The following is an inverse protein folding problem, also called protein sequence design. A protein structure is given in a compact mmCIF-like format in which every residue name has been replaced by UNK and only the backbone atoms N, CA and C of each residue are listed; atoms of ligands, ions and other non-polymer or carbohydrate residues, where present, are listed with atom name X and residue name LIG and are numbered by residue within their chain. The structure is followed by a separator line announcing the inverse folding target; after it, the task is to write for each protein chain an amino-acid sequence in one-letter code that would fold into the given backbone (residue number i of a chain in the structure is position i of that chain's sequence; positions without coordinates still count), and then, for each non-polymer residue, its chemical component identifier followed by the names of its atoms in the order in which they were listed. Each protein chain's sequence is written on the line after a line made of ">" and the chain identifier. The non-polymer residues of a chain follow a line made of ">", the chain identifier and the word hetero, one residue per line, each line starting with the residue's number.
data_IF_900562972282
#
_entry.id   IF_900562972282
#
_cell.length_a   1.000
_cell.length_b   1.000
_cell.length_c   1.000
_cell.angle_alpha   90.00
_cell.angle_beta   90.00
_cell.angle_gamma   90.00
#
_symmetry.space_group_name_H-M   'P 1'
#
loop_
_entity.id
_entity.type
_entity.pdbx_description
1 polymer ?
#
# COMPACT_ATOMS: atom_id res chain seq x y z
N UNK A 1 56.78 -11.30 11.45
CA UNK A 1 56.31 -9.86 10.85
C UNK A 1 56.95 -9.91 9.76
N UNK A 2 55.54 -9.57 8.38
CA UNK A 2 55.13 -9.18 7.34
C UNK A 2 54.69 -8.38 7.01
N UNK A 3 54.95 -7.01 6.25
CA UNK A 3 54.88 -6.21 6.02
C UNK A 3 54.03 -6.49 4.58
N UNK A 4 52.59 -6.49 4.28
CA UNK A 4 51.72 -6.42 3.01
C UNK A 4 51.74 -5.01 3.00
N UNK A 5 52.87 -4.89 1.69
CA UNK A 5 52.36 -3.34 1.19
C UNK A 5 51.20 -3.15 0.02
N UNK A 6 50.03 -2.68 0.01
CA UNK A 6 48.79 -2.34 -0.40
C UNK A 6 49.29 -1.33 -1.82
N UNK A 7 49.23 -1.72 -3.21
CA UNK A 7 49.78 -0.66 -3.67
C UNK A 7 47.98 -0.16 -4.46
N UNK A 8 48.12 1.59 -4.40
CA UNK A 8 46.73 1.94 -4.41
C UNK A 8 47.02 1.67 -6.40
N UNK A 9 45.82 1.39 -7.31
CA UNK A 9 45.92 1.47 -8.57
C UNK A 9 45.07 2.72 -8.73
N UNK A 10 45.28 3.84 -9.08
CA UNK A 10 44.79 4.88 -9.16
C UNK A 10 44.04 4.96 -10.62
N UNK A 11 42.74 4.79 -11.14
CA UNK A 11 42.10 4.65 -12.21
C UNK A 11 41.56 6.22 -12.68
N UNK A 12 42.18 6.27 -14.09
CA UNK A 12 41.46 7.38 -14.21
C UNK A 12 40.11 8.02 -14.78
N UNK A 13 39.93 9.03 -14.64
CA UNK A 13 38.12 9.93 -14.31
C UNK A 13 38.06 9.97 -15.93
N UNK A 14 37.56 9.58 -17.31
CA UNK A 14 37.26 10.16 -18.34
C UNK A 14 35.76 10.91 -17.84
N UNK A 15 36.09 12.05 -18.18
CA UNK A 15 34.55 13.05 -18.62
C UNK A 15 34.52 13.07 -19.82
N UNK A 16 33.20 12.48 -20.12
CA UNK A 16 32.52 12.64 -21.15
C UNK A 16 31.33 13.62 -21.14
N UNK A 17 31.37 14.78 -21.68
CA UNK A 17 30.90 16.23 -21.82
C UNK A 17 29.82 15.61 -23.01
N UNK A 18 28.56 15.79 -22.79
CA UNK A 18 26.73 15.68 -23.33
C UNK A 18 26.31 16.83 -23.49
N UNK A 19 26.40 17.34 -24.84
CA UNK A 19 25.38 17.98 -25.40
C UNK A 19 24.01 17.95 -25.49
N UNK A 20 23.39 19.10 -24.39
CA UNK A 20 21.90 18.86 -24.55
C UNK A 20 21.07 19.61 -25.69
N UNK A 21 20.41 19.01 -26.61
CA UNK A 21 19.79 19.68 -27.68
C UNK A 21 17.93 19.85 -26.80
N UNK A 22 18.29 20.48 -26.75
CA UNK A 22 16.62 21.29 -26.07
C UNK A 22 15.67 21.04 -27.51
N UNK A 23 14.68 20.35 -28.10
CA UNK A 23 13.78 20.38 -28.85
C UNK A 23 12.83 21.31 -28.02
N UNK A 24 12.42 22.28 -28.30
CA UNK A 24 11.06 23.29 -28.14
C UNK A 24 9.73 22.98 -29.44
N UNK A 25 9.19 22.07 -28.92
CA UNK A 25 8.06 22.03 -29.87
C UNK A 25 6.59 22.81 -29.07
N UNK A 26 6.23 23.91 -30.13
CA UNK A 26 5.78 25.00 -29.59
C UNK A 26 4.13 24.26 -29.86
N UNK A 27 2.87 25.07 -29.20
CA UNK A 27 1.47 24.47 -29.00
C UNK A 27 1.40 25.19 -30.21
N UNK A 28 0.41 24.88 -31.16
CA UNK A 28 -0.16 25.64 -32.15
C UNK A 28 -1.72 25.78 -32.05
N UNK A 29 -2.55 26.77 -31.87
CA UNK A 29 -3.22 27.15 -31.68
C UNK A 29 -4.66 26.39 -32.72
N UNK A 30 -5.72 25.98 -32.58
CA UNK A 30 -6.75 25.15 -33.50
C UNK A 30 -7.76 26.33 -33.85
N UNK A 31 -7.80 26.45 -35.31
CA UNK A 31 -8.84 27.36 -35.90
C UNK A 31 -10.58 27.17 -35.37
N UNK A 32 -10.83 28.27 -34.45
CA UNK A 32 -12.27 28.34 -34.78
C UNK A 32 -12.78 28.52 -36.05
N UNK A 33 -13.77 27.32 -35.93
CA UNK A 33 -14.75 26.76 -36.92
C UNK A 33 -16.28 27.78 -36.64
N UNK A 34 -16.33 27.82 -38.37
CA UNK A 34 -17.49 28.66 -38.19
C UNK A 34 -19.03 28.57 -37.70
N UNK A 35 -19.55 29.18 -37.41
CA UNK A 35 -21.00 29.31 -37.17
C UNK A 35 -22.11 29.01 -37.98
N UNK A 36 -22.69 27.85 -37.75
CA UNK A 36 -23.83 26.96 -38.67
C UNK A 36 -25.29 27.95 -38.14
N UNK A 37 -26.42 28.40 -38.87
CA UNK A 37 -27.36 29.21 -38.92
C UNK A 37 -28.68 28.11 -38.38
N UNK A 38 -29.11 28.04 -37.59
CA UNK A 38 -30.22 26.59 -37.38
C UNK A 38 -31.59 26.95 -37.99
N UNK A 39 -31.50 25.90 -38.49
CA UNK A 39 -32.97 25.32 -39.38
C UNK A 39 -34.07 25.77 -38.90
N UNK A 40 -35.23 26.04 -39.32
CA UNK A 40 -36.64 26.14 -38.27
C UNK A 40 -36.88 24.54 -38.00
N UNK A 41 -37.70 24.23 -36.59
CA UNK A 41 -37.70 23.03 -36.09
C UNK A 41 -39.21 22.99 -36.42
N UNK A 42 -39.76 21.38 -36.82
CA UNK A 42 -41.44 21.00 -37.08
C UNK A 42 -41.70 21.12 -35.53
N UNK A 43 -42.79 21.61 -35.15
CA UNK A 43 -43.47 21.22 -34.25
C UNK A 43 -44.03 20.05 -34.04
N UNK A 44 -43.52 19.31 -33.19
CA UNK A 44 -44.11 17.94 -32.41
C UNK A 44 -44.66 17.91 -31.41
N UNK A 45 -46.26 17.31 -31.96
CA UNK A 45 -47.55 16.95 -30.84
C UNK A 45 -47.43 16.53 -29.40
N UNK A 46 -47.37 16.89 -28.26
CA UNK A 46 -46.78 16.34 -27.43
C UNK A 46 -48.03 15.09 -26.82
N UNK A 47 -47.73 14.36 -26.87
CA UNK A 47 -48.03 12.77 -26.30
C UNK A 47 -48.30 13.18 -24.39
N UNK A 48 -48.99 12.90 -23.56
CA UNK A 48 -48.77 12.85 -22.28
C UNK A 48 -47.77 11.82 -21.77
N UNK A 49 -47.24 12.15 -21.18
CA UNK A 49 -45.70 11.18 -20.51
C UNK A 49 -46.45 10.16 -19.69
N UNK A 50 -46.69 9.04 -20.03
CA UNK A 50 -46.75 7.69 -19.15
C UNK A 50 -45.78 7.62 -17.76
N UNK A 51 -46.46 7.90 -16.50
CA UNK A 51 -45.82 7.33 -15.62
C UNK A 51 -44.61 6.21 -15.56
N UNK A 52 -43.46 6.30 -15.51
CA UNK A 52 -42.45 5.10 -15.56
C UNK A 52 -42.47 5.18 -14.13
N UNK A 53 -42.92 3.88 -13.33
CA UNK A 53 -42.96 3.30 -11.77
C UNK A 53 -41.30 3.66 -11.75
N UNK A 54 -40.57 4.34 -11.39
CA UNK A 54 -38.76 3.85 -10.90
C UNK A 54 -39.10 2.75 -9.87
N UNK A 55 -38.35 1.48 -10.35
CA UNK A 55 -37.74 0.85 -8.77
C UNK A 55 -37.56 1.51 -7.89
N UNK A 56 -37.86 1.91 -6.62
CA UNK A 56 -37.49 1.83 -5.50
C UNK A 56 -36.58 0.95 -4.91
N UNK A 57 -34.92 1.40 -5.41
CA UNK A 57 -33.95 0.42 -5.25
C UNK A 57 -34.03 0.47 -3.37
N UNK A 58 -34.34 -0.96 -2.73
CA UNK A 58 -34.48 -1.52 -1.35
C UNK A 58 -32.71 -0.53 -1.22
N UNK A 59 -32.88 -0.27 0.14
CA UNK A 59 -31.20 0.34 0.41
C UNK A 59 -30.67 -1.49 1.10
N UNK A 60 -29.81 -1.27 0.47
CA UNK A 60 -28.85 -2.14 0.67
C UNK A 60 -28.08 -2.32 1.79
N UNK A 61 -29.14 -3.10 3.03
CA UNK A 61 -28.44 -3.14 4.10
C UNK A 61 -26.57 -3.61 4.36
N UNK A 62 -26.24 -2.54 4.56
CA UNK A 62 -24.30 -2.61 4.29
C UNK A 62 -24.48 -3.23 5.58
N UNK A 63 -23.76 -4.28 5.70
CA UNK A 63 -23.14 -5.47 6.74
C UNK A 63 -22.33 -4.38 7.57
N UNK A 64 -22.31 -4.21 8.58
CA UNK A 64 -21.48 -3.50 10.03
C UNK A 64 -19.60 -3.50 9.40
N UNK A 65 -19.17 -2.77 9.20
CA UNK A 65 -17.87 -3.07 8.72
C UNK A 65 -17.20 -3.39 10.04
N UNK A 66 -15.90 -4.42 9.84
CA UNK A 66 -15.34 -5.07 10.98
C UNK A 66 -14.81 -3.96 12.02
N UNK A 67 -15.14 -4.34 13.34
CA UNK A 67 -14.11 -3.60 14.31
C UNK A 67 -12.67 -3.16 14.50
N UNK A 68 -11.94 -1.87 14.63
CA UNK A 68 -10.56 -2.22 14.79
C UNK A 68 -10.31 -2.33 16.15
N UNK A 69 -9.25 -3.65 16.28
CA UNK A 69 -9.18 -4.19 17.79
C UNK A 69 -8.73 -3.02 18.54
N UNK A 70 -9.17 -3.14 19.62
CA UNK A 70 -8.79 -2.46 20.87
C UNK A 70 -7.05 -2.55 21.33
N UNK A 71 -7.05 -3.45 20.57
CA UNK A 71 -5.42 -3.30 21.42
C UNK A 71 -4.53 -4.47 20.38
N UNK A 72 -2.84 -4.34 20.80
CA UNK A 72 -2.24 -4.98 19.58
C UNK A 72 -2.06 -6.36 20.04
N UNK A 73 -2.83 -6.56 21.21
CA UNK A 73 -2.29 -8.03 21.65
C UNK A 73 -3.60 -8.89 20.91
N UNK A 74 -4.89 -8.43 20.38
CA UNK A 74 -5.95 -8.88 20.03
C UNK A 74 -5.86 -9.58 18.31
N UNK A 75 -4.40 -8.70 17.91
CA UNK A 75 -4.04 -8.99 16.52
C UNK A 75 -3.39 -10.37 16.30
N UNK A 76 -3.17 -11.03 17.50
CA UNK A 76 -2.50 -12.36 17.12
C UNK A 76 -3.31 -13.39 17.96
N UNK A 77 -2.96 -14.79 18.14
CA UNK A 77 -3.04 -15.64 18.69
C UNK A 77 -1.54 -15.87 19.80
N UNK A 78 -1.93 -16.31 21.00
CA UNK A 78 -1.01 -16.81 21.98
C UNK A 78 0.21 -17.22 21.48
N UNK A 79 0.13 -18.23 20.28
CA UNK A 79 1.07 -19.21 19.65
C UNK A 79 2.21 -18.03 18.84
N UNK A 80 2.11 -17.50 17.84
CA UNK A 80 2.30 -16.27 17.14
C UNK A 80 3.03 -14.78 18.01
N UNK A 81 2.28 -14.43 19.26
CA UNK A 81 2.69 -13.33 19.91
C UNK A 81 4.24 -13.90 21.01
N UNK A 82 4.21 -15.63 21.55
CA UNK A 82 5.56 -16.00 21.79
C UNK A 82 6.08 -16.41 20.80
N UNK A 83 6.15 -16.29 19.44
CA UNK A 83 7.32 -16.24 18.28
C UNK A 83 7.32 -15.07 18.54
N UNK A 84 6.50 -14.01 18.41
CA UNK A 84 7.59 -12.54 18.05
C UNK A 84 8.05 -12.03 19.20
N UNK A 85 8.01 -12.50 20.48
CA UNK A 85 8.47 -12.03 21.74
C UNK A 85 9.79 -13.18 21.51
N UNK A 86 10.04 -13.95 21.00
CA UNK A 86 11.40 -14.50 20.98
C UNK A 86 12.10 -14.24 19.58
N UNK A 87 11.48 -13.75 18.68
CA UNK A 87 11.99 -13.57 17.38
C UNK A 87 12.61 -12.09 17.12
N UNK A 88 11.73 -11.42 17.78
CA UNK A 88 11.98 -9.76 17.35
C UNK A 88 11.90 -8.79 18.74
N UNK A 89 11.91 -9.18 19.65
CA UNK A 89 11.45 -7.92 21.30
C UNK A 89 11.95 -6.67 21.25
N UNK A 90 11.03 -5.44 21.42
CA UNK A 90 9.95 -5.52 22.23
C UNK A 90 8.89 -5.47 21.24
N UNK A 91 7.69 -5.83 21.96
CA UNK A 91 6.76 -5.42 21.45
C UNK A 91 6.50 -3.78 21.48
N UNK A 92 5.58 -2.59 20.69
CA UNK A 92 5.42 -1.17 20.52
C UNK A 92 6.66 -0.66 21.14
N UNK A 93 7.58 -0.66 20.66
CA UNK A 93 8.68 -0.04 21.64
C UNK A 93 8.14 1.44 20.58
N UNK A 94 8.27 2.54 21.58
CA UNK A 94 7.84 3.97 20.83
C UNK A 94 8.68 4.87 20.11
N UNK A 95 9.99 4.27 20.33
CA UNK A 95 11.27 4.70 19.51
C UNK A 95 10.94 4.28 17.95
N UNK A 96 10.62 2.98 17.77
CA UNK A 96 10.31 2.28 16.24
C UNK A 96 9.66 3.33 15.71
N UNK A 97 10.23 4.02 14.56
CA UNK A 97 9.00 5.00 13.62
C UNK A 97 8.83 4.04 12.31
N UNK A 98 9.51 2.47 12.06
CA UNK A 98 9.46 2.01 10.69
C UNK A 98 7.69 2.41 10.37
N UNK A 99 7.70 2.28 8.74
CA UNK A 99 6.14 2.59 8.44
C UNK A 99 5.72 1.10 7.87
N UNK A 100 4.41 1.14 8.08
CA UNK A 100 3.73 -0.65 7.88
C UNK A 100 3.77 -0.25 6.46
N UNK A 101 4.29 0.50 5.48
CA UNK A 101 4.61 0.46 3.94
C UNK A 101 5.49 0.96 3.49
N UNK A 102 6.01 0.49 2.79
CA UNK A 102 7.69 1.41 2.04
C UNK A 102 7.01 2.14 0.57
N UNK A 103 5.84 1.73 0.38
CA UNK A 103 5.48 2.79 -0.82
C UNK A 103 4.69 3.55 0.02
N UNK A 104 5.56 4.95 -0.48
CA UNK A 104 4.87 6.22 -0.30
C UNK A 104 3.60 6.53 -0.32
N UNK A 105 2.82 5.90 -0.99
CA UNK A 105 1.43 6.48 -1.75
C UNK A 105 0.72 5.82 -0.81
N UNK A 106 0.88 4.38 -0.55
CA UNK A 106 0.18 3.43 0.41
C UNK A 106 0.10 4.09 1.98
N UNK A 107 1.40 5.22 2.27
CA UNK A 107 2.11 5.54 3.80
C UNK A 107 0.99 6.16 3.54
N UNK A 108 0.90 7.37 2.93
CA UNK A 108 0.57 8.62 2.82
C UNK A 108 -1.07 8.09 3.13
N UNK A 109 -2.02 7.26 2.34
CA UNK A 109 -3.10 6.59 2.42
C UNK A 109 -3.74 6.05 4.23
N UNK A 110 -2.51 5.59 4.94
CA UNK A 110 -2.72 4.77 5.95
C UNK A 110 -2.61 6.35 7.05
N UNK A 111 -1.87 7.34 6.23
CA UNK A 111 -1.62 8.81 7.26
C UNK A 111 -3.00 9.59 7.20
N UNK A 112 -3.87 8.66 6.56
CA UNK A 112 -5.41 10.14 5.78
C UNK A 112 -5.90 10.66 6.72
N UNK A 113 -5.94 10.30 8.07
CA UNK A 113 -6.73 10.53 9.71
C UNK A 113 -7.68 8.97 9.24
N UNK A 114 -7.66 8.10 8.70
CA UNK A 114 -8.45 7.01 9.08
C UNK A 114 -8.62 6.38 9.82
N UNK A 115 -9.60 5.72 10.92
CA UNK A 115 -9.09 5.23 11.94
C UNK A 115 -7.70 3.76 11.97
N UNK A 116 -7.18 4.25 12.90
CA UNK A 116 -6.15 2.93 13.03
C UNK A 116 -5.83 2.27 14.11
N UNK A 117 -5.01 1.88 14.49
CA UNK A 117 -4.63 0.79 15.30
C UNK A 117 -2.77 0.24 14.97
N UNK A 118 -1.53 0.86 15.62
CA UNK A 118 -0.71 0.46 14.85
C UNK A 118 0.31 0.00 16.00
N UNK A 119 0.63 -1.56 15.56
CA UNK A 119 1.78 -2.10 16.13
C UNK A 119 2.93 -2.50 15.70
N UNK A 120 4.05 -2.51 16.79
CA UNK A 120 5.43 -3.00 15.87
C UNK A 120 5.92 -4.04 17.44
N UNK A 121 7.11 -4.01 16.69
CA UNK A 121 8.12 -5.56 17.20
C UNK A 121 9.15 -5.23 16.85
N UNK A 122 10.44 -4.85 17.28
CA UNK A 122 11.45 -5.10 17.49
C UNK A 122 11.95 -3.24 17.94
N UNK A 123 13.02 -2.94 17.86
CA UNK A 123 13.92 -1.95 18.31
C UNK A 123 13.96 -0.71 17.63
N UNK A 124 14.75 0.30 17.50
CA UNK A 124 14.68 1.27 16.97
C UNK A 124 15.91 0.54 15.31
N UNK A 125 16.49 -0.01 15.64
CA UNK A 125 17.26 -0.57 14.81
C UNK A 125 17.77 -2.31 14.68
N UNK A 126 17.78 -2.80 13.13
CA UNK A 126 17.81 -3.91 12.90
C UNK A 126 16.50 -4.51 12.68
N UNK A 127 16.55 -5.99 12.82
CA UNK A 127 15.10 -6.26 12.52
C UNK A 127 13.76 -6.53 13.16
N UNK A 128 12.93 -5.57 12.20
CA UNK A 128 11.43 -5.58 12.69
C UNK A 128 10.42 -5.62 12.06
N UNK A 129 8.96 -5.66 12.77
CA UNK A 129 8.15 -5.22 12.23
C UNK A 129 7.07 -4.19 12.02
N UNK A 130 6.22 -3.80 11.62
CA UNK A 130 5.17 -2.24 11.66
C UNK A 130 3.96 -3.30 10.86
N UNK A 131 3.06 -3.45 11.77
CA UNK A 131 1.57 -3.41 11.11
C UNK A 131 0.46 -2.31 12.03
N UNK A 132 -0.11 -1.97 10.80
CA UNK A 132 -0.87 -1.03 11.23
C UNK A 132 -2.13 -1.54 10.83
N UNK A 133 -3.88 -1.74 11.16
CA UNK A 133 -4.90 -2.20 10.76
C UNK A 133 -5.81 -0.54 10.56
N UNK A 134 -6.15 -0.44 9.58
CA UNK A 134 -7.35 0.28 8.82
C UNK A 134 -8.48 0.11 9.32
N UNK A 135 -9.44 0.99 9.53
CA UNK A 135 -10.94 0.74 9.27
C UNK A 135 -10.95 1.66 7.87
N UNK A 136 -11.55 1.71 6.77
CA UNK A 136 -11.18 1.96 5.44
C UNK A 136 -12.76 1.74 4.77
N UNK A 137 -13.41 2.48 3.56
CA UNK A 137 -14.17 2.68 3.09
C UNK A 137 -13.86 1.61 1.96
N UNK A 138 -15.05 0.95 0.80
CA UNK A 138 -14.67 0.33 -0.08
C UNK A 138 -13.43 1.13 -1.06
N UNK A 139 -14.22 2.75 -1.15
CA UNK A 139 -13.01 3.42 -2.27
C UNK A 139 -11.66 3.38 -1.74
N UNK A 140 -11.44 3.24 -0.73
CA UNK A 140 -9.74 3.38 0.09
C UNK A 140 -9.53 2.28 -0.43
N UNK A 141 -9.90 1.01 -0.19
CA UNK A 141 -9.48 -0.33 -0.34
C UNK A 141 -9.27 -0.27 -1.91
N UNK A 142 -9.78 0.22 -2.73
CA UNK A 142 -9.73 -0.29 -4.02
C UNK A 142 -8.62 0.88 -4.83
N UNK A 143 -8.10 2.06 -4.24
CA UNK A 143 -7.28 3.09 -4.38
C UNK A 143 -6.17 2.44 -4.07
N UNK A 144 -5.83 1.69 -2.52
CA UNK A 144 -5.00 0.74 -2.09
C UNK A 144 -4.60 0.09 -2.99
N UNK A 145 -5.34 -1.15 -3.73
CA UNK A 145 -5.27 -1.84 -4.40
C UNK A 145 -4.63 -1.58 -5.73
N UNK A 146 -5.30 -0.73 -6.39
CA UNK A 146 -4.65 0.37 -7.91
C UNK A 146 -3.03 0.55 -7.25
N UNK A 147 -2.75 0.98 -6.58
CA UNK A 147 -1.10 1.36 -5.97
C UNK A 147 -0.50 0.34 -5.94
N UNK A 148 -1.01 -0.99 -5.21
CA UNK A 148 -0.09 -1.87 -5.23
C UNK A 148 -0.19 -3.05 -6.80
N UNK A 149 -1.10 -3.05 -7.61
CA UNK A 149 -0.76 -3.36 -8.83
C UNK A 149 -0.09 -2.52 -10.17
N UNK A 150 0.15 -1.16 -9.72
CA UNK A 150 1.09 -0.17 -9.90
C UNK A 150 2.81 -0.87 -9.65
N UNK A 151 2.64 -0.80 -8.31
CA UNK A 151 4.09 -1.30 -7.94
C UNK A 151 4.57 -3.20 -7.86
N UNK A 152 3.87 -3.90 -8.61
CA UNK A 152 4.00 -5.09 -9.17
C UNK A 152 3.92 -5.94 -7.80
N UNK A 153 3.06 -5.71 -7.01
CA UNK A 153 2.77 -6.43 -5.35
C UNK A 153 1.24 -7.34 -6.22
N UNK A 154 1.77 -8.18 -6.16
CA UNK A 154 1.24 -9.56 -6.24
C UNK A 154 0.20 -9.91 -5.27
N UNK A 155 -1.17 -10.49 -5.73
CA UNK A 155 -2.23 -10.53 -4.24
C UNK A 155 -2.86 -12.00 -4.56
N UNK A 156 -3.18 -12.18 -3.97
CA UNK A 156 -4.06 -13.47 -3.42
C UNK A 156 -4.87 -13.57 -2.72
N UNK A 157 -6.02 -15.07 -2.70
CA UNK A 157 -7.09 -14.81 -1.71
C UNK A 157 -6.53 -16.35 -0.57
N UNK A 158 -6.76 -15.74 0.43
CA UNK A 158 -6.45 -16.48 2.05
C UNK A 158 -7.15 -16.21 2.75
N UNK A 159 -8.19 -17.51 3.18
CA UNK A 159 -9.56 -17.64 3.77
C UNK A 159 -10.60 -16.63 2.82
N UNK A 160 -11.15 -15.84 3.94
CA UNK A 160 -11.85 -15.01 3.46
C UNK A 160 -11.39 -13.50 3.09
N UNK A 161 -10.14 -13.45 3.30
CA UNK A 161 -9.09 -11.95 2.86
C UNK A 161 -8.43 -12.03 1.73
N UNK A 162 -8.23 -11.12 1.26
CA UNK A 162 -6.80 -11.18 0.34
C UNK A 162 -6.01 -10.58 1.04
N UNK A 163 -4.64 -11.35 0.28
CA UNK A 163 -3.46 -11.07 0.52
C UNK A 163 -2.37 -10.50 -0.03
N UNK A 164 -2.52 -9.32 -0.52
CA UNK A 164 -1.12 -8.76 -1.12
C UNK A 164 0.21 -9.00 -0.72
N UNK A 165 1.17 -9.30 -1.73
CA UNK A 165 2.91 -9.24 -0.87
C UNK A 165 3.56 -9.24 -1.80
N UNK A 166 4.64 -8.24 -1.52
CA UNK A 166 6.12 -8.62 -1.87
C UNK A 166 7.49 -8.70 -0.73
N UNK A 167 8.35 -9.57 -1.51
CA UNK A 167 9.69 -9.31 -0.72
C UNK A 167 10.31 -8.79 -1.69
N UNK A 168 11.59 -8.23 -0.96
CA UNK A 168 12.82 -7.33 -1.64
C UNK A 168 14.37 -8.02 -0.69
N UNK A 169 15.39 -8.09 -1.36
CA UNK A 169 16.36 -8.31 -0.95
C UNK A 169 16.91 -6.91 -1.47
N UNK A 170 18.54 -6.55 -0.47
CA UNK A 170 19.20 -5.26 -0.73
C UNK A 170 20.34 -5.68 0.11
N UNK A 171 21.06 -4.56 0.08
CA UNK A 171 22.54 -4.68 0.67
C UNK A 171 22.22 -3.29 1.08
N UNK A 172 22.96 -3.33 2.33
CA UNK A 172 23.38 -1.62 3.42
C UNK A 172 24.27 -1.10 2.97
N UNK A 173 24.52 0.49 3.07
CA UNK A 173 25.49 0.95 3.34
C UNK A 173 27.44 0.34 3.87
N UNK A 174 27.03 -0.72 4.54
CA UNK A 174 28.64 -1.40 5.13
C UNK A 174 28.04 -2.73 4.51
N UNK A 175 27.33 -2.82 3.56
CA UNK A 175 27.72 -4.05 2.81
C UNK A 175 27.39 -5.38 3.45
N UNK A 176 26.26 -5.49 3.65
CA UNK A 176 25.45 -6.42 4.71
C UNK A 176 24.10 -6.51 3.97
N UNK A 177 23.58 -7.47 3.80
CA UNK A 177 22.73 -7.75 3.24
C UNK A 177 21.31 -8.33 4.19
N UNK A 178 20.77 -7.92 3.74
CA UNK A 178 18.86 -7.69 4.48
C UNK A 178 18.01 -8.16 3.81
N UNK A 179 16.68 -8.79 4.05
CA UNK A 179 15.54 -9.25 3.47
C UNK A 179 14.61 -7.79 4.30
N UNK A 180 13.73 -7.61 2.98
CA UNK A 180 12.46 -6.67 3.51
C UNK A 180 11.12 -7.01 2.90
N UNK A 181 10.35 -6.70 3.11
CA UNK A 181 8.93 -7.26 2.62
C UNK A 181 7.54 -6.10 3.12
N UNK A 182 6.14 -6.21 2.23
CA UNK A 182 5.18 -5.93 2.39
C UNK A 182 4.15 -6.97 2.52
N UNK A 183 3.17 -7.26 3.56
CA UNK A 183 2.04 -8.04 3.54
C UNK A 183 0.80 -6.67 3.80
N UNK A 184 -0.29 -6.86 3.15
CA UNK A 184 -1.87 -6.43 2.69
C UNK A 184 -2.38 -7.16 2.55
N UNK A 185 -3.55 -7.48 4.07
CA UNK A 185 -4.61 -8.18 3.95
C UNK A 185 -5.80 -7.44 4.08
N UNK A 186 -7.03 -7.53 3.10
CA UNK A 186 -7.93 -6.56 3.31
C UNK A 186 -9.21 -7.86 3.22
N UNK A 187 -10.21 -7.28 4.01
CA UNK A 187 -11.49 -8.14 3.74
C UNK A 187 -12.68 -7.27 4.88
N UNK A 188 -13.61 -7.39 5.09
CA UNK A 188 -14.98 -6.52 5.83
C UNK A 188 -14.39 -5.25 5.70
N UNK A 189 -13.83 -4.23 5.36
CA UNK A 189 -13.89 -2.57 5.56
C UNK A 189 -12.58 -2.48 6.47
N UNK A 190 -11.64 -3.59 6.14
CA UNK A 190 -10.04 -3.24 7.14
C UNK A 190 -9.23 -3.42 6.55
N UNK A 191 -8.30 -3.07 6.41
CA UNK A 191 -6.73 -2.82 6.07
C UNK A 191 -5.31 -3.79 6.91
N UNK A 192 -5.12 -4.32 7.08
CA UNK A 192 -4.04 -4.84 7.87
C UNK A 192 -2.66 -4.55 6.45
N UNK A 193 -1.78 -3.66 6.51
CA UNK A 193 -0.62 -3.36 6.43
C UNK A 193 0.51 -3.68 6.91
N UNK A 194 1.42 -4.53 6.73
CA UNK A 194 2.51 -4.92 7.52
C UNK A 194 4.11 -4.64 6.67
N UNK A 195 5.31 -4.10 7.10
CA UNK A 195 6.10 -4.08 6.63
C UNK A 195 7.10 -4.60 7.55
N UNK A 196 8.24 -5.66 7.20
CA UNK A 196 9.15 -5.81 8.13
C UNK A 196 10.65 -5.97 7.37
N UNK A 197 11.68 -6.18 8.26
CA UNK A 197 12.97 -6.22 7.86
C UNK A 197 13.44 -7.91 8.44
N UNK A 198 14.26 -8.22 7.82
CA UNK A 198 14.93 -9.66 8.39
C UNK A 198 14.24 -10.62 9.25
N UNK A 199 13.23 -9.84 9.54
CA UNK A 199 12.22 -11.59 10.26
C UNK A 199 10.98 -11.01 9.80
N UNK A 200 10.24 -12.07 9.74
CA UNK A 200 8.40 -12.54 9.49
C UNK A 200 7.98 -13.60 9.71
N UNK A 201 7.85 -14.14 11.13
CA UNK A 201 7.27 -15.15 11.76
C UNK A 201 6.52 -15.82 10.81
N UNK A 202 6.73 -17.50 10.38
CA UNK A 202 6.03 -18.55 9.21
C UNK A 202 4.37 -18.18 9.93
N UNK A 203 3.73 -17.33 9.02
CA UNK A 203 1.83 -17.77 8.95
C UNK A 203 1.46 -16.62 9.80
N UNK A 204 2.12 -15.23 9.79
CA UNK A 204 2.12 -14.23 10.25
C UNK A 204 1.02 -13.63 9.97
N UNK A 205 0.84 -13.43 8.44
CA UNK A 205 -0.88 -12.91 7.91
C UNK A 205 -1.63 -13.63 7.80
N UNK A 206 -1.30 -15.21 8.05
CA UNK A 206 -2.18 -16.36 7.81
C UNK A 206 -3.39 -16.29 9.67
N UNK A 207 -2.38 -15.58 10.40
CA UNK A 207 -3.05 -15.62 12.07
C UNK A 207 -3.70 -14.81 12.23
N UNK A 208 -3.31 -13.44 11.88
CA UNK A 208 -3.86 -12.11 11.93
C UNK A 208 -5.30 -12.20 11.06
N UNK A 209 -5.56 -12.50 9.84
CA UNK A 209 -6.25 -13.24 9.22
C UNK A 209 -7.67 -14.05 10.06
N UNK A 210 -6.84 -15.19 10.84
CA UNK A 210 -7.92 -15.99 11.83
C UNK A 210 -8.36 -14.85 12.80
N UNK A 211 -7.61 -14.04 13.38
CA UNK A 211 -7.85 -13.19 14.54
C UNK A 211 -8.76 -11.82 14.15
N UNK A 212 -8.86 -11.84 12.99
CA UNK A 212 -9.93 -10.79 12.53
C UNK A 212 -10.67 -11.46 11.74
N UNK A 213 -10.92 -12.37 10.97
CA UNK A 213 -12.53 -12.91 10.41
C UNK A 213 -12.17 -14.25 10.37
N UNK A 214 -11.57 -15.05 11.35
CA UNK A 214 -12.07 -16.45 11.48
C UNK A 214 -12.74 -16.83 12.50
#
# INVERSE_FOLDING_TARGET
>A
MIQVRRRRRAAPVLIAAGVLLAVLTGCQPEPVGATATPAPTPTASVAPPAETSEPTAEPTETAPAAALPGECAALYSEGMRASLEAAVPPANDPVVTMLSSQNAQLAELLASGIPVLRCTWGGAEGPGIATTVASIEPAQADAARAVMAESAIGCESIGDADLCRIERRGITLDDVEYVSGEDHLFADGLWVATSWIDVLPEGYSADIAAQLWG
#
